data_IF_838704642716
#
_entry.id   IF_838704642716
#
_cell.length_a   1.000
_cell.length_b   1.000
_cell.length_c   1.000
_cell.angle_alpha   90.00
_cell.angle_beta   90.00
_cell.angle_gamma   90.00
#
_symmetry.space_group_name_H-M   'P 1'
#
loop_
_entity.id
_entity.type
_entity.pdbx_description
1 polymer ?
#
# COMPACT_ATOMS: atom_id res chain seq x y z
N UNK A 1 -11.36 -11.32 4.07
CA UNK A 1 -10.52 -10.32 3.49
C UNK A 1 -8.57 -11.85 3.07
N UNK A 2 -8.90 -11.84 2.02
CA UNK A 2 -7.31 -12.32 1.36
C UNK A 2 -6.72 -11.39 1.42
N UNK A 3 -5.28 -11.43 1.28
CA UNK A 3 -4.20 -10.86 0.96
C UNK A 3 -2.95 -11.60 0.49
N UNK A 4 -3.12 -11.63 -1.08
CA UNK A 4 -1.98 -12.04 -1.79
C UNK A 4 -0.68 -11.20 -1.69
N UNK A 5 0.30 -11.63 -1.58
CA UNK A 5 1.73 -11.43 -1.49
C UNK A 5 2.39 -12.09 -2.84
N UNK A 6 3.09 -10.78 -3.99
CA UNK A 6 3.46 -11.54 -5.18
C UNK A 6 5.02 -10.92 -5.01
N UNK A 7 6.22 -11.88 -5.35
CA UNK A 7 7.48 -11.17 -6.01
C UNK A 7 7.27 -11.42 -7.18
N UNK A 8 7.53 -10.14 -7.83
CA UNK A 8 7.46 -10.00 -9.18
C UNK A 8 9.32 -9.79 -9.92
N UNK A 9 9.38 -10.38 -10.51
CA UNK A 9 10.85 -10.44 -11.45
C UNK A 9 10.58 -10.53 -12.58
N UNK A 10 11.43 -9.17 -13.28
CA UNK A 10 11.63 -9.46 -14.94
C UNK A 10 12.78 -9.61 -14.94
N UNK A 11 12.38 -10.66 -16.37
CA UNK A 11 13.90 -11.60 -16.95
C UNK A 11 13.58 -11.34 -18.44
N UNK A 12 14.40 -10.48 -19.24
CA UNK A 12 14.48 -9.61 -20.47
C UNK A 12 13.20 -9.49 -20.43
N UNK A 13 12.40 -9.47 -21.34
CA UNK A 13 10.89 -8.99 -22.38
C UNK A 13 10.06 -9.28 -21.16
N UNK A 14 10.18 -10.40 -20.15
CA UNK A 14 8.79 -10.96 -19.55
C UNK A 14 8.87 -10.33 -17.83
N UNK A 15 7.73 -10.70 -17.86
CA UNK A 15 7.80 -10.15 -16.56
C UNK A 15 6.86 -11.65 -15.36
N UNK A 16 7.59 -12.32 -14.58
CA UNK A 16 6.90 -13.21 -14.31
C UNK A 16 6.73 -12.57 -12.31
N UNK A 17 5.35 -13.05 -11.88
CA UNK A 17 4.88 -13.08 -10.38
C UNK A 17 4.58 -14.10 -9.64
N UNK A 18 4.89 -14.43 -8.73
CA UNK A 18 4.97 -15.75 -7.53
C UNK A 18 4.52 -15.39 -6.41
N UNK A 19 3.72 -16.04 -5.77
CA UNK A 19 3.25 -16.16 -4.33
C UNK A 19 3.95 -16.40 -3.65
N UNK A 20 3.99 -15.87 -2.10
CA UNK A 20 4.95 -16.66 -1.16
C UNK A 20 5.49 -18.27 -1.10
N UNK A 21 4.07 -18.95 -1.18
CA UNK A 21 3.67 -19.93 -1.26
C UNK A 21 3.80 -21.20 -2.64
N UNK A 22 4.17 -19.98 -3.88
CA UNK A 22 3.99 -20.38 -4.55
C UNK A 22 3.27 -21.31 -5.63
N UNK A 23 1.89 -21.09 -5.22
CA UNK A 23 1.10 -21.57 -5.31
C UNK A 23 0.17 -20.99 -6.50
N UNK A 24 0.03 -19.62 -6.60
CA UNK A 24 -0.11 -18.42 -7.58
C UNK A 24 0.98 -17.97 -8.07
N UNK A 25 0.84 -18.22 -9.28
CA UNK A 25 1.95 -17.89 -10.23
C UNK A 25 1.25 -17.09 -11.45
N UNK A 26 1.83 -15.99 -12.33
CA UNK A 26 1.47 -15.89 -13.90
C UNK A 26 2.92 -15.25 -14.18
N UNK A 27 2.94 -14.99 -15.59
CA UNK A 27 3.85 -14.14 -16.30
C UNK A 27 2.99 -13.49 -17.49
N UNK A 28 3.46 -12.58 -17.89
CA UNK A 28 3.38 -11.38 -19.03
C UNK A 28 4.53 -10.60 -19.16
N UNK A 29 4.36 -9.59 -20.57
CA UNK A 29 5.61 -9.17 -21.24
C UNK A 29 5.30 -8.00 -21.02
N UNK A 30 4.60 -7.00 -19.77
CA UNK A 30 4.36 -6.23 -19.11
C UNK A 30 4.08 -6.28 -18.28
N UNK A 31 4.57 -4.91 -16.81
CA UNK A 31 3.73 -4.96 -15.67
C UNK A 31 2.50 -4.62 -15.57
N UNK A 32 1.87 -4.21 -16.41
CA UNK A 32 0.08 -4.21 -16.50
C UNK A 32 -0.43 -5.56 -16.71
N UNK A 33 -0.02 -5.95 -18.14
CA UNK A 33 -0.73 -7.50 -17.99
C UNK A 33 -0.86 -8.15 -16.76
N UNK A 34 0.95 -8.18 -16.01
CA UNK A 34 1.20 -9.59 -15.05
C UNK A 34 0.45 -9.03 -13.69
N UNK A 35 -0.56 -7.76 -13.55
CA UNK A 35 -0.99 -7.77 -12.48
C UNK A 35 -2.30 -7.78 -12.79
N UNK A 36 -2.57 -7.59 -13.90
CA UNK A 36 -3.91 -8.04 -14.45
C UNK A 36 -4.25 -9.84 -14.03
N UNK A 37 -3.33 -10.23 -13.91
CA UNK A 37 -3.32 -11.67 -14.68
C UNK A 37 -3.17 -12.26 -12.87
N UNK A 38 -2.07 -11.54 -12.46
CA UNK A 38 -2.09 -11.97 -11.10
C UNK A 38 -3.14 -11.55 -10.29
N UNK A 39 -4.04 -10.49 -10.30
CA UNK A 39 -5.50 -10.23 -10.15
C UNK A 39 -6.39 -11.25 -10.03
N UNK A 40 -6.39 -11.90 -11.35
CA UNK A 40 -6.78 -12.61 -11.60
C UNK A 40 -7.12 -14.17 -10.97
N UNK A 41 -6.25 -14.65 -10.85
CA UNK A 41 -5.48 -15.16 -10.51
C UNK A 41 -5.94 -15.38 -8.84
N UNK A 42 -5.60 -14.33 -7.96
CA UNK A 42 -6.37 -14.15 -6.72
C UNK A 42 -7.64 -14.00 -6.34
N UNK A 43 -8.34 -13.89 -7.33
CA UNK A 43 -9.79 -13.50 -7.38
C UNK A 43 -10.16 -14.91 -7.85
N UNK A 44 -9.66 -15.87 -8.95
CA UNK A 44 -10.13 -17.66 -8.50
C UNK A 44 -9.86 -18.22 -7.34
N UNK A 45 -8.40 -18.01 -6.70
CA UNK A 45 -7.89 -18.93 -5.01
C UNK A 45 -9.31 -18.22 -3.99
N UNK A 46 -9.90 -16.66 -4.42
CA UNK A 46 -10.87 -16.04 -3.31
C UNK A 46 -11.94 -15.33 -3.67
N UNK A 47 -13.49 -16.31 -3.68
CA UNK A 47 -14.33 -16.01 -5.08
C UNK A 47 -15.10 -15.03 -3.91
N UNK A 48 -14.66 -13.73 -3.13
CA UNK A 48 -15.67 -12.30 -3.04
C UNK A 48 -14.97 -11.44 -2.10
N UNK A 49 -15.82 -9.72 -2.97
CA UNK A 49 -15.57 -8.90 -2.40
C UNK A 49 -15.00 -8.32 -3.66
N UNK A 50 -14.24 -6.76 -2.71
CA UNK A 50 -13.58 -5.47 -3.78
C UNK A 50 -11.94 -6.03 -3.97
N UNK A 51 -11.62 -5.82 -4.85
CA UNK A 51 -9.97 -5.68 -4.95
C UNK A 51 -9.67 -4.31 -4.57
N UNK A 52 -8.74 -4.67 -4.22
CA UNK A 52 -7.59 -3.81 -3.95
C UNK A 52 -6.53 -4.25 -4.24
N UNK A 53 -5.40 -3.36 -4.85
CA UNK A 53 -4.12 -3.19 -5.02
C UNK A 53 -3.02 -2.36 -4.81
N UNK A 54 -1.53 -2.86 -4.62
CA UNK A 54 -0.51 -2.05 -5.00
C UNK A 54 0.68 -2.60 -5.29
N UNK A 55 1.30 -1.99 -6.26
CA UNK A 55 2.42 -2.66 -7.16
C UNK A 55 3.52 -1.58 -6.99
N UNK A 56 4.61 -1.98 -5.70
CA UNK A 56 5.96 -1.21 -5.73
C UNK A 56 7.21 -2.01 -6.24
N UNK A 57 7.75 -1.40 -6.96
CA UNK A 57 9.13 -1.41 -7.41
C UNK A 57 9.84 -1.70 -6.57
N UNK A 58 11.06 -2.42 -6.21
CA UNK A 58 12.13 -2.72 -4.97
C UNK A 58 13.18 -1.86 -5.96
N UNK A 59 13.54 -2.65 -7.38
CA UNK A 59 14.55 -2.63 -8.27
C UNK A 59 13.78 -2.19 -9.31
N UNK A 60 14.38 -1.87 -10.54
CA UNK A 60 14.02 -1.83 -12.17
C UNK A 60 13.39 -3.01 -12.41
N UNK A 61 14.49 -4.54 -11.94
CA UNK A 61 13.76 -5.72 -12.33
C UNK A 61 13.26 -6.32 -11.30
N UNK A 62 12.87 -5.80 -10.10
CA UNK A 62 11.66 -6.37 -9.04
C UNK A 62 10.40 -5.66 -8.52
N UNK A 63 9.52 -6.16 -8.05
CA UNK A 63 8.58 -5.76 -7.82
C UNK A 63 7.96 -6.72 -6.53
N UNK A 64 7.27 -5.92 -5.61
CA UNK A 64 6.16 -6.47 -4.71
C UNK A 64 4.84 -6.36 -5.76
N UNK A 65 4.01 -6.41 -5.41
CA UNK A 65 2.72 -7.18 -5.63
C UNK A 65 1.81 -7.38 -4.89
N UNK A 66 0.81 -6.53 -4.17
CA UNK A 66 -0.35 -6.79 -3.30
C UNK A 66 -1.66 -7.17 -3.92
N UNK A 67 -2.16 -8.00 -3.79
CA UNK A 67 -4.04 -8.04 -3.94
C UNK A 67 -4.68 -8.86 -2.86
N UNK A 68 -5.54 -7.41 -2.57
CA UNK A 68 -6.31 -7.67 -1.32
C UNK A 68 -7.77 -7.66 -2.06
N UNK A 69 -8.12 -8.73 -1.45
CA UNK A 69 -9.79 -8.90 -1.80
C UNK A 69 -10.73 -8.80 -0.48
N UNK A 70 -11.74 -8.15 -0.47
CA UNK A 70 -12.52 -8.29 0.61
C UNK A 70 -11.83 -7.25 1.76
N UNK A 71 -11.43 -6.18 1.82
CA UNK A 71 -10.56 -5.18 2.40
C UNK A 71 -11.17 -4.28 2.31
N UNK A 72 -12.27 -3.87 1.41
CA UNK A 72 -12.92 -2.25 1.25
C UNK A 72 -13.25 -1.17 3.05
N UNK A 73 -12.25 -1.46 3.85
CA UNK A 73 -12.33 -0.37 4.76
C UNK A 73 -11.08 -0.47 5.76
N UNK A 74 -10.76 0.74 5.46
CA UNK A 74 -9.29 1.24 6.15
C UNK A 74 -7.79 0.73 5.68
N UNK A 75 -7.33 0.76 5.31
CA UNK A 75 -5.72 1.27 5.19
C UNK A 75 -5.01 -0.14 4.66
N UNK A 76 -4.20 0.17 3.82
CA UNK A 76 -2.89 -0.62 2.80
C UNK A 76 -2.49 0.03 2.21
N UNK A 77 -2.13 1.75 1.89
CA UNK A 77 -1.25 2.18 0.94
C UNK A 77 -0.60 1.81 1.70
N UNK A 78 0.78 1.30 0.81
CA UNK A 78 1.91 1.22 0.56
C UNK A 78 2.55 1.21 -1.20
N UNK A 79 2.87 2.87 -0.98
CA UNK A 79 2.95 3.49 -2.54
C UNK A 79 1.34 3.78 -3.05
N UNK A 80 1.43 4.86 -3.48
CA UNK A 80 0.65 6.13 -4.24
C UNK A 80 -0.52 5.28 -5.44
N UNK A 81 -1.14 6.41 -5.16
CA UNK A 81 -1.97 7.08 -5.42
C UNK A 81 -3.46 5.79 -5.72
N UNK A 82 -4.35 5.95 -4.66
CA UNK A 82 -5.97 5.26 -4.40
C UNK A 82 -6.46 6.04 -5.31
N UNK A 83 -7.39 5.24 -6.42
CA UNK A 83 -8.35 5.41 -6.96
C UNK A 83 -9.29 4.38 -6.17
N UNK A 84 -9.81 5.15 -5.30
CA UNK A 84 -11.13 4.54 -4.63
C UNK A 84 -12.33 5.28 -5.31
N UNK A 85 -12.99 4.45 -5.78
CA UNK A 85 -13.78 4.24 -6.50
C UNK A 85 -15.63 4.41 -5.14
N UNK A 86 -15.39 5.58 -4.92
CA UNK A 86 -16.40 6.32 -3.78
C UNK A 86 -17.84 5.94 -4.49
N UNK A 87 -18.24 4.82 -4.01
CA UNK A 87 -19.73 4.92 -3.87
C UNK A 87 -20.40 4.93 -3.02
N UNK A 88 -21.85 5.58 -2.27
CA UNK A 88 -22.69 6.14 -1.11
C UNK A 88 -21.71 7.42 -0.75
N UNK A 89 -22.56 8.39 -0.12
CA UNK A 89 -23.92 9.15 -0.21
C UNK A 89 -24.31 9.58 1.06
N UNK A 90 -24.23 10.80 0.86
CA UNK A 90 -24.99 11.88 2.19
C UNK A 90 -23.98 12.50 3.34
N UNK A 91 -24.21 13.35 3.26
CA UNK A 91 -24.54 14.32 4.60
C UNK A 91 -22.77 14.68 5.17
N UNK A 92 -22.39 15.76 4.48
CA UNK A 92 -22.39 17.20 5.82
C UNK A 92 -21.47 18.15 5.29
N UNK A 93 -22.36 19.82 5.49
CA UNK A 93 -21.93 20.55 5.36
C UNK A 93 -21.57 21.58 6.71
N UNK A 94 -19.91 21.87 7.29
CA UNK A 94 -19.41 22.84 7.37
C UNK A 94 -19.67 23.38 8.80
N UNK A 95 -18.70 23.78 9.43
CA UNK A 95 -18.43 24.92 10.23
C UNK A 95 -18.72 24.81 12.21
N UNK A 96 -17.40 25.19 12.38
CA UNK A 96 -17.12 26.32 13.67
C UNK A 96 -15.75 25.10 14.14
N UNK A 97 -14.50 26.09 14.24
CA UNK A 97 -14.41 27.49 14.86
C UNK A 97 -14.43 27.69 16.14
N UNK A 98 -13.88 27.38 16.94
CA UNK A 98 -13.35 27.80 18.33
C UNK A 98 -12.20 27.95 18.46
N UNK A 99 -11.95 29.28 19.07
CA UNK A 99 -10.62 29.86 19.31
C UNK A 99 -10.39 29.99 20.87
N UNK A 100 -9.73 30.25 21.21
CA UNK A 100 -9.00 30.94 22.75
C UNK A 100 -8.69 30.03 23.60
N UNK A 101 -8.02 29.52 24.54
CA UNK A 101 -6.94 30.51 25.12
C UNK A 101 -5.68 29.68 26.10
N UNK A 102 -4.77 30.20 25.96
CA UNK A 102 -3.83 30.72 27.35
C UNK A 102 -3.07 29.00 28.31
N UNK A 103 -2.03 28.65 27.61
CA UNK A 103 -0.83 28.99 28.76
C UNK A 103 0.33 29.02 28.44
N UNK A 104 1.21 29.75 28.49
CA UNK A 104 2.47 30.53 28.74
C UNK A 104 3.10 30.07 29.47
N UNK A 105 4.72 29.44 29.21
CA UNK A 105 5.77 29.42 29.87
C UNK A 105 6.50 28.88 30.64
N UNK A 106 7.47 28.24 30.61
CA UNK A 106 8.99 27.84 31.51
C UNK A 106 8.89 26.25 31.04
N UNK A 107 10.03 25.75 30.37
CA UNK A 107 11.38 26.14 30.66
C UNK A 107 12.65 25.79 29.55
N UNK A 108 14.17 27.03 29.37
CA UNK A 108 14.90 26.14 28.97
C UNK A 108 15.92 24.94 29.57
N UNK A 109 16.49 24.49 28.45
CA UNK A 109 17.68 24.32 28.77
C UNK A 109 17.87 22.54 28.75
N UNK A 110 18.13 22.38 27.67
CA UNK A 110 19.40 20.88 27.51
C UNK A 110 19.41 20.71 26.13
N UNK A 111 19.86 21.11 25.62
CA UNK A 111 20.15 21.32 23.79
C UNK A 111 21.60 20.60 23.79
N UNK A 112 22.20 19.48 24.72
CA UNK A 112 23.28 19.10 25.01
C UNK A 112 23.77 17.40 25.14
N UNK A 113 22.81 16.96 25.20
CA UNK A 113 22.92 14.90 25.58
C UNK A 113 21.94 14.46 24.58
N UNK A 114 21.35 14.29 23.39
CA UNK A 114 21.22 13.86 22.53
C UNK A 114 21.53 13.88 21.60
N UNK A 115 22.77 12.76 21.89
CA UNK A 115 23.40 11.45 20.67
C UNK A 115 24.62 12.26 19.86
N UNK A 116 25.18 13.50 20.08
CA UNK A 116 26.50 13.46 19.20
C UNK A 116 27.94 12.41 19.97
N UNK A 117 27.43 11.52 20.55
CA UNK A 117 28.16 10.16 20.95
C UNK A 117 27.55 8.99 19.99
N UNK A 118 27.09 9.27 18.79
CA UNK A 118 26.84 8.07 18.16
C UNK A 118 27.57 7.68 16.94
N UNK A 119 28.81 8.92 17.26
CA UNK A 119 30.18 8.31 16.29
C UNK A 119 31.18 8.21 17.27
N UNK A 120 31.10 7.80 18.74
CA UNK A 120 32.12 6.77 18.97
C UNK A 120 32.25 5.50 19.07
#
# INVERSE_FOLDING_TARGET
MGVFTFVCRSSGDEWTGKSLSGELEASAPSTFDLQRKLVQTALCADSSGGVQSSFSLVTPTSAVFQVIIGGASGGAFIGGGGAVAAASGGAAPAAEAEKEEKKEEKEEESDDDLGLSLFD
#
